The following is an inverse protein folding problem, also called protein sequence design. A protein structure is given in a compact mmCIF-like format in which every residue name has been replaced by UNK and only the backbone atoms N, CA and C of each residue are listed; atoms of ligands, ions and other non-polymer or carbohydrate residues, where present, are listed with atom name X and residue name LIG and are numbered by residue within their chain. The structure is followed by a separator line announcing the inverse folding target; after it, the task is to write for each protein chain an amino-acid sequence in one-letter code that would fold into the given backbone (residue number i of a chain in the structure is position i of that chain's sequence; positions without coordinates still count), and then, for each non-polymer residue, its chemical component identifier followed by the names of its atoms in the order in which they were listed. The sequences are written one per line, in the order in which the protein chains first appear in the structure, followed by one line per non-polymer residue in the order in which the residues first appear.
data_IF_667571906523
#
_entry.id   IF_667571906523
#
_cell.length_a   1.000
_cell.length_b   1.000
_cell.length_c   1.000
_cell.angle_alpha   90.00
_cell.angle_beta   90.00
_cell.angle_gamma   90.00
#
_symmetry.space_group_name_H-M   'P 1'
#
loop_
_entity.id
_entity.type
_entity.pdbx_description
1 polymer ?
#
# COMPACT_ATOMS: atom_id res chain seq x y z
N UNK A 1 28.33 11.03 25.90
CA UNK A 1 28.92 10.15 25.63
C UNK A 1 29.85 10.52 24.23
N UNK A 2 31.46 10.38 24.27
CA UNK A 2 32.08 9.85 23.36
C UNK A 2 31.39 10.45 21.29
N UNK A 3 31.27 11.69 21.31
CA UNK A 3 31.23 12.04 19.87
C UNK A 3 32.42 11.03 18.83
N UNK A 4 32.36 10.59 17.72
CA UNK A 4 33.12 10.12 17.42
C UNK A 4 34.13 10.59 16.46
N UNK A 5 35.43 10.06 16.45
CA UNK A 5 36.05 10.55 15.85
C UNK A 5 37.09 11.09 14.24
N UNK A 6 35.30 10.57 13.90
CA UNK A 6 35.36 10.56 12.36
C UNK A 6 34.17 11.45 11.51
N UNK A 7 34.10 12.76 11.25
CA UNK A 7 32.82 13.33 10.63
C UNK A 7 31.82 12.97 9.96
N UNK A 8 32.26 12.26 8.89
CA UNK A 8 31.44 11.06 8.47
C UNK A 8 30.59 10.25 8.61
N UNK A 9 31.41 9.68 9.92
CA UNK A 9 30.43 8.15 11.09
C UNK A 9 29.61 8.69 11.62
N UNK A 10 29.51 10.40 12.36
CA UNK A 10 28.52 10.74 13.05
C UNK A 10 27.72 11.28 12.15
N UNK A 11 27.49 11.78 10.74
CA UNK A 11 26.71 12.11 9.74
C UNK A 11 25.80 10.91 9.13
N UNK A 12 26.53 10.21 9.01
CA UNK A 12 25.53 8.48 8.72
C UNK A 12 24.87 7.82 9.96
N UNK A 13 24.91 8.05 11.14
CA UNK A 13 24.42 7.48 12.15
C UNK A 13 22.92 8.55 12.37
N UNK A 14 23.46 9.85 12.17
CA UNK A 14 22.53 10.56 12.58
C UNK A 14 21.27 10.91 11.46
N UNK A 15 21.88 10.50 10.03
CA UNK A 15 20.72 10.07 8.72
C UNK A 15 19.91 9.11 8.94
N UNK A 16 20.47 7.96 9.56
CA UNK A 16 20.05 6.88 9.81
C UNK A 16 18.64 6.69 11.32
N UNK A 17 19.11 7.78 11.76
CA UNK A 17 18.11 7.63 12.97
C UNK A 17 17.21 8.34 12.35
N UNK A 18 17.23 9.71 11.55
CA UNK A 18 16.27 10.48 11.27
C UNK A 18 15.14 9.41 10.06
N UNK A 19 15.87 8.93 8.86
CA UNK A 19 15.41 8.42 7.81
C UNK A 19 14.28 6.64 8.49
N UNK A 20 14.91 6.52 9.84
CA UNK A 20 14.27 5.40 10.43
C UNK A 20 13.03 5.78 11.16
N UNK A 21 12.98 7.36 11.92
CA UNK A 21 11.85 8.29 12.65
C UNK A 21 11.17 7.91 11.63
N UNK A 22 11.23 8.53 10.10
CA UNK A 22 10.33 8.72 9.33
C UNK A 22 9.71 7.50 8.68
N UNK A 23 10.55 6.46 8.45
CA UNK A 23 9.58 5.21 8.41
C UNK A 23 8.72 4.77 9.41
N UNK A 24 9.05 5.36 10.64
CA UNK A 24 8.26 4.59 12.14
C UNK A 24 6.97 5.15 11.65
N UNK A 25 7.00 6.86 11.97
CA UNK A 25 5.89 7.29 11.38
C UNK A 25 4.85 7.03 10.20
N UNK A 26 5.66 6.91 9.05
CA UNK A 26 5.00 6.51 7.99
C UNK A 26 4.28 5.34 8.45
N UNK A 27 4.77 3.94 8.50
CA UNK A 27 4.20 3.07 8.96
C UNK A 27 3.22 3.09 10.26
N UNK A 28 3.07 3.72 11.22
CA UNK A 28 2.04 4.40 12.38
C UNK A 28 0.78 5.09 11.61
N UNK A 29 0.80 5.70 10.94
CA UNK A 29 0.08 7.01 10.01
C UNK A 29 -0.74 5.73 9.05
N UNK A 30 -0.09 4.59 8.50
CA UNK A 30 -0.52 3.72 7.51
C UNK A 30 -1.18 2.71 8.13
N UNK A 31 -0.96 2.37 9.38
CA UNK A 31 -1.66 1.65 10.79
C UNK A 31 -3.02 1.92 10.72
N UNK A 32 -2.49 2.99 11.26
CA UNK A 32 -4.15 4.42 11.78
C UNK A 32 -4.71 4.61 10.91
N UNK A 33 -4.91 5.13 9.43
CA UNK A 33 -5.30 5.44 8.31
C UNK A 33 -6.30 3.43 7.98
N UNK A 34 -5.49 2.93 8.25
CA UNK A 34 -6.42 1.43 7.83
C UNK A 34 -7.42 1.05 8.79
N UNK A 35 -6.72 1.46 10.46
CA UNK A 35 -7.60 1.01 11.36
C UNK A 35 -9.05 1.97 10.99
N UNK A 36 -8.85 3.39 10.54
CA UNK A 36 -9.94 4.45 10.89
C UNK A 36 -10.93 4.03 9.77
N UNK A 37 -9.90 3.84 8.54
CA UNK A 37 -11.36 3.16 7.12
C UNK A 37 -12.12 2.17 7.69
N UNK A 38 -11.38 0.90 8.71
CA UNK A 38 -12.29 -0.19 9.15
C UNK A 38 -13.21 0.28 10.03
N UNK A 39 -12.93 1.21 10.93
CA UNK A 39 -13.67 1.18 11.99
C UNK A 39 -15.03 2.61 11.57
N UNK A 40 -14.64 3.49 10.77
CA UNK A 40 -15.33 4.45 9.98
C UNK A 40 -16.65 3.62 9.80
N UNK A 41 -18.09 3.61 10.80
CA UNK A 41 -19.32 3.70 10.78
C UNK A 41 -20.20 4.27 9.27
N UNK A 42 -19.43 5.59 8.74
CA UNK A 42 -20.44 5.70 7.59
C UNK A 42 -19.11 4.55 6.65
N UNK A 43 -18.13 4.63 6.16
CA UNK A 43 -17.18 3.66 5.33
C UNK A 43 -18.46 2.43 5.33
N UNK A 44 -17.95 1.94 6.60
CA UNK A 44 -18.39 0.09 7.16
C UNK A 44 -20.40 0.62 6.41
N UNK A 45 -20.81 1.72 6.37
CA UNK A 45 -22.65 1.67 6.15
C UNK A 45 -22.58 1.65 5.09
N UNK A 46 -21.70 2.52 3.82
CA UNK A 46 -21.59 2.68 2.52
C UNK A 46 -21.62 1.48 1.67
N UNK A 47 -20.28 1.06 1.77
CA UNK A 47 -19.88 -0.14 1.13
C UNK A 47 -20.25 -1.83 2.05
N UNK A 48 -20.27 -1.62 3.17
CA UNK A 48 -21.01 -3.14 3.48
C UNK A 48 -22.11 -3.04 3.87
N UNK A 49 -22.99 -2.26 3.56
CA UNK A 49 -24.53 -2.83 3.79
C UNK A 49 -24.91 -2.83 2.21
N UNK A 50 -24.35 -2.01 1.14
CA UNK A 50 -24.71 -2.34 0.02
C UNK A 50 -24.25 -3.76 -0.64
N UNK A 51 -23.23 -4.23 -0.54
CA UNK A 51 -22.31 -5.14 -1.00
C UNK A 51 -22.70 -6.43 0.13
N UNK A 52 -22.94 -6.18 1.33
CA UNK A 52 -23.26 -7.50 2.24
C UNK A 52 -24.77 -7.56 2.50
N UNK A 53 -25.40 -6.20 2.73
CA UNK A 53 -26.97 -7.04 2.94
C UNK A 53 -28.13 -6.89 1.52
N UNK A 54 -27.15 -6.03 0.30
CA UNK A 54 -28.78 -6.64 -1.13
C UNK A 54 -28.07 -7.18 -1.22
N UNK A 55 -28.49 -8.80 -0.82
CA UNK A 55 -28.93 -10.46 -1.10
C UNK A 55 -29.20 -9.71 -2.09
N UNK A 56 -28.71 -10.38 -3.75
CA UNK A 56 -29.48 -10.23 -4.70
C UNK A 56 -29.88 -11.44 -4.96
N UNK A 57 -31.26 -12.00 -5.34
CA UNK A 57 -31.93 -13.94 -5.62
C UNK A 57 -30.85 -14.40 -6.74
N UNK A 58 -29.79 -13.66 -7.34
CA UNK A 58 -28.96 -13.74 -8.39
C UNK A 58 -27.77 -14.68 -7.89
N UNK A 59 -27.47 -15.84 -7.93
CA UNK A 59 -25.86 -16.62 -7.66
C UNK A 59 -25.03 -16.04 -8.12
N UNK A 60 -25.00 -15.41 -9.64
CA UNK A 60 -23.69 -14.81 -10.16
C UNK A 60 -23.15 -13.60 -9.36
N UNK A 61 -24.22 -12.65 -9.24
CA UNK A 61 -23.98 -11.59 -8.42
C UNK A 61 -23.40 -11.75 -6.86
N UNK A 62 -23.85 -12.86 -6.36
CA UNK A 62 -23.67 -12.98 -4.79
C UNK A 62 -22.23 -13.97 -4.70
N UNK A 63 -21.60 -14.51 -5.92
CA UNK A 63 -20.09 -14.78 -6.11
C UNK A 63 -19.63 -13.64 -6.28
N UNK A 64 -19.52 -12.55 -7.10
CA UNK A 64 -18.79 -11.52 -7.41
C UNK A 64 -18.44 -10.52 -6.50
N UNK A 65 -20.38 -10.28 -5.02
CA UNK A 65 -20.01 -9.51 -4.32
C UNK A 65 -19.32 -10.13 -3.21
N UNK A 66 -19.08 -11.28 -3.07
CA UNK A 66 -18.36 -12.07 -2.00
C UNK A 66 -16.71 -12.16 -2.53
N UNK A 67 -16.67 -12.11 -3.40
CA UNK A 67 -15.06 -12.14 -4.03
C UNK A 67 -14.05 -10.75 -3.41
N UNK A 68 -15.15 -9.99 -4.06
CA UNK A 68 -14.91 -8.34 -3.73
C UNK A 68 -14.86 -8.05 -2.15
N UNK A 69 -15.94 -8.76 -1.17
CA UNK A 69 -15.39 -8.60 0.40
C UNK A 69 -14.08 -9.00 0.61
N UNK A 70 -14.28 -10.35 0.09
CA UNK A 70 -12.95 -11.29 0.34
C UNK A 70 -11.72 -10.54 0.23
N UNK A 71 -11.57 -9.65 -1.23
CA UNK A 71 -10.13 -9.16 -1.47
C UNK A 71 -10.02 -8.07 -0.38
N UNK A 72 -11.11 -7.30 -0.43
CA UNK A 72 -11.06 -6.33 0.40
C UNK A 72 -10.62 -6.21 1.97
N UNK A 73 -10.82 -7.34 2.57
CA UNK A 73 -10.89 -8.12 3.83
C UNK A 73 -9.18 -8.66 4.17
N UNK A 74 -8.42 -9.22 2.93
CA UNK A 74 -7.51 -9.17 2.97
C UNK A 74 -6.63 -8.34 2.54
N UNK A 75 -6.64 -7.61 1.47
CA UNK A 75 -5.63 -6.30 1.38
C UNK A 75 -5.91 -5.87 2.42
N UNK A 76 -6.47 -5.54 3.22
CA UNK A 76 -6.81 -4.95 4.51
C UNK A 76 -5.67 -5.04 5.83
N UNK A 77 -5.65 -6.28 5.97
CA UNK A 77 -4.64 -7.21 7.09
C UNK A 77 -3.21 -7.36 6.19
N UNK A 78 -3.36 -7.67 4.84
CA UNK A 78 -2.09 -7.49 4.42
C UNK A 78 -1.14 -5.70 4.51
N UNK A 79 -2.09 -4.82 4.85
CA UNK A 79 -1.55 -3.69 4.39
C UNK A 79 -1.30 -3.13 6.02
N UNK A 80 -1.84 -3.60 7.13
CA UNK A 80 -1.84 -3.74 8.43
C UNK A 80 -0.29 -4.92 8.77
N UNK A 81 -0.50 -5.53 8.11
CA UNK A 81 0.57 -6.88 8.64
C UNK A 81 2.14 -5.93 7.62
N UNK A 82 1.92 -5.23 6.95
CA UNK A 82 3.31 -4.60 6.69
C UNK A 82 3.20 -3.17 6.81
N UNK A 83 2.39 -2.27 7.47
CA UNK A 83 2.56 -1.35 8.09
C UNK A 83 3.69 -1.43 9.72
N UNK A 84 2.63 -2.89 10.10
CA UNK A 84 3.33 -3.17 11.11
C UNK A 84 4.83 -3.18 11.21
N UNK A 85 4.86 -4.26 10.29
CA UNK A 85 6.41 -4.69 10.12
C UNK A 85 7.28 -3.34 9.90
N UNK A 86 7.12 -2.49 9.03
CA UNK A 86 7.66 -1.21 8.66
C UNK A 86 8.14 -0.26 9.94
N UNK A 87 6.51 -0.42 10.89
CA UNK A 87 7.39 0.23 12.26
C UNK A 87 7.86 -0.13 12.69
N UNK A 88 8.10 -1.44 13.46
CA UNK A 88 9.14 -2.44 13.98
C UNK A 88 10.22 -2.31 13.59
N UNK A 89 10.36 -2.20 11.90
CA UNK A 89 11.55 -1.87 11.38
C UNK A 89 12.45 -0.84 11.73
N UNK A 90 12.15 0.53 11.48
CA UNK A 90 12.07 1.72 11.81
C UNK A 90 12.10 1.92 13.05
N UNK A 91 11.45 1.12 14.61
CA UNK A 91 12.45 1.07 15.67
C UNK A 91 13.42 1.14 15.93
N UNK A 92 13.47 -0.44 15.07
CA UNK A 92 14.99 -1.59 15.47
C UNK A 92 15.85 -0.48 14.93
N UNK A 93 16.08 0.03 13.51
CA UNK A 93 16.85 0.96 12.67
C UNK A 93 17.07 1.93 13.90
N UNK A 94 16.29 2.61 14.61
CA UNK A 94 16.27 4.30 15.70
C UNK A 94 17.26 3.27 16.14
N UNK A 95 16.68 2.03 17.12
CA UNK A 95 17.48 1.79 18.07
C UNK A 95 19.02 1.60 17.89
N UNK A 96 19.23 0.73 16.71
CA UNK A 96 20.81 0.48 15.98
C UNK A 96 21.58 1.49 15.32
N UNK A 97 20.76 2.99 15.19
CA UNK A 97 21.67 4.30 14.78
C UNK A 97 22.35 4.73 16.33
N UNK A 98 21.56 4.53 17.50
CA UNK A 98 21.55 5.13 18.48
C UNK A 98 22.64 4.26 19.68
N UNK A 99 22.50 2.76 19.12
CA UNK A 99 23.40 2.16 19.91
C UNK A 99 24.39 1.92 19.60
N UNK A 100 25.76 1.29 20.38
CA UNK A 100 26.83 0.27 19.64
C UNK A 100 26.94 -0.90 19.47
N UNK A 101 25.51 -1.85 19.50
CA UNK A 101 25.33 -2.83 19.27
C UNK A 101 25.43 -3.68 17.61
N UNK A 102 26.50 -4.53 17.34
CA UNK A 102 26.39 -5.28 16.09
C UNK A 102 25.52 -5.77 15.92
N UNK A 103 24.63 -7.04 16.88
CA UNK A 103 23.81 -7.36 16.82
C UNK A 103 22.27 -6.87 16.53
N UNK A 104 21.96 -5.54 17.16
CA UNK A 104 20.57 -4.82 16.69
C UNK A 104 20.99 -4.01 14.85
N UNK A 105 22.08 -3.72 14.60
CA UNK A 105 21.75 -3.64 13.70
C UNK A 105 22.17 -4.22 12.21
N UNK A 106 22.49 -5.75 12.87
CA UNK A 106 22.38 -6.79 12.08
C UNK A 106 21.08 -7.17 11.79
N UNK A 107 20.18 -7.12 13.15
CA UNK A 107 18.80 -7.34 13.17
C UNK A 107 17.96 -6.70 12.44
N UNK A 108 18.41 -5.37 12.39
CA UNK A 108 17.90 -4.44 11.29
C UNK A 108 17.72 -4.55 9.89
N UNK A 109 19.07 -4.71 9.54
CA UNK A 109 19.47 -5.10 7.99
C UNK A 109 18.92 -6.52 7.44
N UNK A 110 18.58 -7.67 8.33
CA UNK A 110 18.32 -8.63 7.98
C UNK A 110 16.24 -8.87 7.75
N UNK A 111 16.04 -7.58 8.22
CA UNK A 111 14.87 -7.85 8.78
C UNK A 111 14.03 -6.74 7.63
N UNK A 112 15.00 -5.52 7.14
CA UNK A 112 14.79 -5.04 6.11
C UNK A 112 15.53 -5.28 4.48
N UNK A 113 16.20 -6.32 4.41
CA UNK A 113 16.32 -6.79 3.44
C UNK A 113 15.19 -8.39 3.59
N UNK A 114 14.58 -8.51 3.93
CA UNK A 114 13.15 -9.52 3.71
C UNK A 114 12.20 -8.62 3.22
N UNK A 115 11.86 -7.36 4.09
CA UNK A 115 10.82 -6.50 3.76
C UNK A 115 11.10 -5.64 2.07
N UNK A 116 12.54 -5.64 1.30
CA UNK A 116 12.55 -5.20 -0.37
C UNK A 116 11.86 -6.45 -0.73
N UNK A 117 12.20 -7.51 -0.76
CA UNK A 117 12.23 -8.72 -1.49
C UNK A 117 10.41 -8.85 -1.66
N UNK A 118 9.91 -9.17 0.37
CA UNK A 118 8.51 -8.88 -0.29
C UNK A 118 7.80 -7.74 -0.83
N UNK A 119 8.56 -6.51 -0.95
CA UNK A 119 7.63 -5.32 -2.13
C UNK A 119 8.10 -5.32 -3.45
N UNK A 120 9.45 -6.32 -3.73
CA UNK A 120 9.43 -6.69 -5.05
C UNK A 120 8.44 -7.77 -4.88
N UNK A 121 8.05 -8.64 -4.67
CA UNK A 121 7.31 -9.58 -4.63
C UNK A 121 5.96 -9.38 -4.76
N UNK A 122 5.48 -8.51 -4.17
CA UNK A 122 4.28 -7.60 -4.28
C UNK A 122 4.27 -6.53 -5.81
N UNK A 123 4.96 -5.97 -5.64
CA UNK A 123 5.44 -5.06 -7.36
C UNK A 123 4.83 -5.93 -7.80
N UNK A 124 5.50 -6.99 -8.53
CA UNK A 124 5.39 -8.25 -9.71
C UNK A 124 4.13 -8.59 -9.39
N UNK A 125 3.57 -9.00 -8.20
CA UNK A 125 2.31 -9.77 -8.29
C UNK A 125 1.44 -8.60 -8.96
N UNK A 126 1.25 -7.66 -8.54
CA UNK A 126 0.59 -6.69 -9.34
C UNK A 126 0.80 -6.25 -10.89
N UNK A 127 1.71 -5.99 -10.83
CA UNK A 127 1.94 -5.81 -12.67
C UNK A 127 1.61 -7.09 -13.55
N UNK A 128 1.94 -8.31 -12.49
CA UNK A 128 1.73 -10.00 -13.64
C UNK A 128 -0.09 -9.48 -13.49
N UNK A 129 -0.81 -9.62 -12.37
CA UNK A 129 -2.23 -9.49 -12.15
C UNK A 129 -2.71 -7.75 -12.79
N UNK A 130 -2.04 -7.26 -13.45
CA UNK A 130 -3.15 -5.79 -13.34
C UNK A 130 -3.67 -5.67 -14.73
N UNK A 131 -3.99 -6.62 -15.34
CA UNK A 131 -4.75 -7.04 -16.45
C UNK A 131 -6.50 -7.79 -16.26
N UNK A 132 -5.96 -8.91 -14.94
CA UNK A 132 -6.83 -9.34 -14.15
C UNK A 132 -8.16 -8.62 -13.55
N UNK A 133 -6.97 -7.19 -12.67
CA UNK A 133 -7.85 -6.43 -12.12
C UNK A 133 -8.53 -5.71 -12.69
N UNK A 134 -8.17 -5.80 -13.72
CA UNK A 134 -8.80 -4.90 -15.09
C UNK A 134 -10.47 -5.13 -15.51
N UNK A 135 -10.18 -6.21 -15.54
CA UNK A 135 -11.34 -7.50 -16.29
C UNK A 135 -12.47 -7.08 -15.22
N UNK A 136 -11.82 -7.80 -13.83
CA UNK A 136 -12.73 -7.54 -12.67
C UNK A 136 -13.41 -6.24 -12.46
N UNK A 137 -12.78 -5.41 -12.70
CA UNK A 137 -12.98 -3.49 -11.92
C UNK A 137 -14.19 -3.70 -13.36
N UNK A 138 -13.96 -3.86 -14.43
CA UNK A 138 -14.61 -3.48 -15.96
C UNK A 138 -15.86 -4.50 -15.46
N UNK A 139 -16.30 -5.99 -14.76
CA UNK A 139 -17.32 -6.78 -14.89
C UNK A 139 -18.14 -6.00 -13.97
N UNK A 140 -17.36 -5.76 -12.81
CA UNK A 140 -18.04 -5.05 -11.27
C UNK A 140 -18.74 -4.01 -12.00
N UNK A 141 -18.37 -3.03 -12.40
CA UNK A 141 -19.66 -2.08 -13.21
C UNK A 141 -20.20 -2.27 -13.97
N UNK A 142 -20.36 -3.95 -15.03
CA UNK A 142 -21.16 -4.37 -15.70
C UNK A 142 -22.18 -4.86 -15.22
N UNK A 143 -21.71 -5.66 -13.90
CA UNK A 143 -22.86 -6.16 -13.21
C UNK A 143 -23.43 -5.75 -12.16
N UNK A 144 -23.17 -4.54 -11.87
CA UNK A 144 -24.03 -3.44 -10.76
C UNK A 144 -25.10 -2.34 -11.92
N UNK A 145 -24.87 -2.10 -13.58
CA UNK A 145 -25.53 -2.07 -14.02
C UNK A 145 -26.87 -3.06 -14.37
N UNK A 146 -26.11 -4.40 -14.81
CA UNK A 146 -27.35 -5.08 -15.03
C UNK A 146 -28.43 -5.54 -14.21
N UNK A 147 -27.88 -5.54 -13.02
CA UNK A 147 -28.72 -5.94 -11.44
C UNK A 147 -29.20 -3.95 -10.92
N UNK A 148 -29.27 -3.33 -11.29
CA UNK A 148 -29.62 -1.84 -11.33
C UNK A 148 -29.63 -1.23 -9.63
N UNK A 149 -28.34 -2.08 -9.23
CA UNK A 149 -27.86 -1.71 -7.82
C UNK A 149 -27.44 0.02 -7.18
N UNK A 150 -27.83 -0.23 -6.13
CA UNK A 150 -27.35 1.30 -5.73
C UNK A 150 -26.06 1.69 -6.18
N UNK A 151 -25.31 0.81 -6.12
CA UNK A 151 -24.15 1.02 -6.63
C UNK A 151 -23.70 1.96 -8.15
N UNK A 152 -24.23 1.37 -9.02
CA UNK A 152 -24.53 2.31 -10.27
C UNK A 152 -24.63 3.95 -10.18
N UNK A 153 -25.72 4.07 -9.29
CA UNK A 153 -25.49 5.78 -9.01
C UNK A 153 -24.83 6.21 -8.13
N UNK A 154 -24.01 5.43 -7.65
CA UNK A 154 -22.78 6.01 -6.81
C UNK A 154 -21.32 6.18 -7.99
N UNK A 155 -21.71 5.26 -8.57
CA UNK A 155 -20.14 5.09 -9.66
C UNK A 155 -20.39 6.64 -10.38
N UNK A 156 -21.68 6.38 -11.19
CA UNK A 156 -21.75 8.13 -12.03
C UNK A 156 -21.51 9.03 -10.87
N UNK A 157 -22.25 9.63 -9.83
CA UNK A 157 -21.80 10.52 -9.31
C UNK A 157 -20.32 11.07 -8.54
N UNK A 158 -19.78 9.51 -7.84
CA UNK A 158 -18.57 9.58 -8.21
C UNK A 158 -16.59 9.92 -8.81
N UNK A 159 -17.60 9.10 -10.06
CA UNK A 159 -16.67 8.78 -11.72
C UNK A 159 -16.98 10.09 -12.43
N UNK A 160 -17.96 10.81 -12.16
CA UNK A 160 -18.53 11.71 -13.40
C UNK A 160 -18.90 10.81 -14.57
N UNK A 161 -19.37 9.70 -14.76
CA UNK A 161 -19.33 8.82 -16.26
C UNK A 161 -20.64 8.74 -16.03
N UNK A 162 -21.02 7.85 -17.04
CA UNK A 162 -22.70 7.61 -16.98
C UNK A 162 -22.51 6.07 -17.62
N UNK A 163 -23.24 5.15 -17.36
CA UNK A 163 -23.81 4.03 -18.32
C UNK A 163 -22.88 2.85 -18.03
N UNK A 164 -23.99 1.72 -19.08
CA UNK A 164 -22.69 0.62 -19.61
C UNK A 164 -23.28 0.24 -20.70
N UNK A 165 -22.45 0.07 -22.04
CA UNK A 165 -22.73 -0.07 -23.13
C UNK A 165 -23.40 -1.76 -22.83
N UNK A 166 -22.79 -2.24 -22.15
CA UNK A 166 -22.68 -3.93 -22.46
C UNK A 166 -24.76 -4.32 -22.47
N UNK A 167 -25.50 -3.20 -21.22
CA UNK A 167 -26.84 -3.67 -21.50
C UNK A 167 -27.92 -2.78 -22.18
N UNK A 168 -27.35 -1.98 -22.86
CA UNK A 168 -28.28 -1.18 -23.47
C UNK A 168 -28.67 0.05 -22.89
N UNK A 169 -27.94 0.08 -21.44
CA UNK A 169 -28.26 1.35 -20.90
C UNK A 169 -27.55 2.91 -21.12
N UNK A 170 -26.75 2.83 -21.74
CA UNK A 170 -25.93 4.03 -22.35
C UNK A 170 -26.94 4.68 -23.26
N UNK A 171 -28.24 5.32 -22.44
CA UNK A 171 -29.09 6.18 -22.85
C UNK A 171 -28.28 7.50 -23.95
N UNK A 172 -29.37 8.08 -24.75
CA UNK A 172 -28.93 9.40 -25.15
C UNK A 172 -28.46 10.50 -24.82
N UNK A 173 -29.27 10.43 -23.65
CA UNK A 173 -29.19 11.87 -22.77
C UNK A 173 -27.19 11.92 -22.11
N UNK A 174 -26.82 10.55 -22.20
CA UNK A 174 -25.60 10.60 -21.34
C UNK A 174 -24.50 10.84 -23.30
N UNK A 175 -24.80 10.35 -24.03
CA UNK A 175 -24.15 10.64 -25.20
C UNK A 175 -24.29 12.26 -25.53
N UNK A 176 -25.51 13.30 -25.15
CA UNK A 176 -25.66 14.54 -25.66
C UNK A 176 -24.58 15.04 -24.28
N UNK A 177 -24.54 14.60 -23.13
CA UNK A 177 -23.79 15.59 -21.98
C UNK A 177 -22.31 15.28 -22.08
N UNK A 178 -21.83 13.92 -23.11
CA UNK A 178 -20.30 13.78 -23.35
C UNK A 178 -19.86 13.14 -22.15
N UNK A 179 -20.67 12.33 -21.76
CA UNK A 179 -19.79 11.73 -20.50
C UNK A 179 -19.22 10.73 -20.96
N UNK A 180 -17.73 10.20 -20.19
CA UNK A 180 -17.36 8.78 -20.40
C UNK A 180 -18.04 7.49 -20.42
N UNK A 181 -18.07 6.56 -20.51
CA UNK A 181 -17.82 5.60 -20.08
C UNK A 181 -17.89 4.91 -18.75
N UNK A 182 -18.46 4.54 -17.72
CA UNK A 182 -18.32 4.25 -16.23
C UNK A 182 -17.28 3.00 -16.24
N UNK A 183 -17.42 1.97 -17.40
CA UNK A 183 -16.60 1.01 -17.20
C UNK A 183 -14.98 1.56 -17.61
N UNK A 184 -14.84 2.64 -18.21
CA UNK A 184 -13.63 3.34 -18.59
C UNK A 184 -12.93 3.99 -17.57
N UNK A 185 -14.10 4.82 -16.94
CA UNK A 185 -13.60 6.34 -16.18
C UNK A 185 -13.22 5.15 -14.62
N UNK A 186 -13.92 4.70 -14.35
CA UNK A 186 -13.74 3.76 -13.07
C UNK A 186 -12.12 3.35 -13.12
N UNK A 187 -11.98 2.77 -14.27
CA UNK A 187 -10.22 2.11 -14.62
C UNK A 187 -9.18 3.10 -14.47
N UNK A 188 -9.38 4.01 -15.23
CA UNK A 188 -8.79 5.12 -15.35
C UNK A 188 -8.71 6.16 -14.27
N UNK A 189 -9.29 6.44 -13.29
CA UNK A 189 -9.17 6.83 -12.00
C UNK A 189 -8.52 5.59 -10.95
N UNK A 190 -8.79 4.59 -11.00
CA UNK A 190 -8.38 3.64 -10.45
C UNK A 190 -6.67 3.15 -10.76
N UNK A 191 -6.56 3.50 -12.19
CA UNK A 191 -5.29 3.40 -12.88
C UNK A 191 -4.13 4.29 -12.37
N UNK A 192 -4.44 5.38 -12.37
CA UNK A 192 -3.92 6.71 -11.76
C UNK A 192 -3.09 6.79 -10.14
N UNK A 193 -4.27 6.26 -9.68
CA UNK A 193 -3.97 5.86 -8.11
C UNK A 193 -3.07 4.60 -7.82
N UNK A 194 -2.88 3.75 -8.66
CA UNK A 194 -2.30 2.56 -8.75
C UNK A 194 -0.90 3.44 -8.92
N UNK A 195 -0.87 4.02 -10.50
CA UNK A 195 0.42 4.99 -10.29
C UNK A 195 1.06 5.64 -9.19
N UNK A 196 0.58 6.60 -9.02
CA UNK A 196 1.05 7.04 -7.76
C UNK A 196 1.39 6.22 -6.64
N UNK A 197 0.35 5.25 -5.87
CA UNK A 197 1.15 4.18 -5.02
C UNK A 197 1.91 3.78 -5.66
N UNK A 198 2.37 3.36 -6.61
CA UNK A 198 3.67 2.60 -7.59
C UNK A 198 5.01 4.08 -6.80
N UNK A 199 4.68 4.56 -7.43
CA UNK A 199 5.96 5.65 -6.96
C UNK A 199 5.75 5.66 -5.87
N UNK A 200 4.84 5.88 -4.67
CA UNK A 200 5.49 6.08 -3.32
C UNK A 200 6.04 4.96 -2.79
N UNK A 201 5.60 3.56 -3.30
CA UNK A 201 6.86 1.85 -3.07
C UNK A 201 7.82 2.04 -3.58
N UNK A 202 8.02 2.84 -4.75
CA UNK A 202 9.42 2.90 -5.43
C UNK A 202 10.02 3.80 -4.20
N UNK A 203 9.82 5.12 -4.19
CA UNK A 203 10.98 5.76 -3.28
C UNK A 203 10.70 5.07 -2.16
N UNK A 204 9.68 4.67 -1.42
CA UNK A 204 10.38 3.41 -0.02
C UNK A 204 11.18 2.55 -0.07
N UNK A 205 11.04 1.91 -1.49
CA UNK A 205 12.31 0.59 -1.58
C UNK A 205 13.54 1.42 -1.93
N UNK A 206 14.08 2.92 -2.44
CA UNK A 206 14.83 3.64 -2.96
C UNK A 206 15.76 3.73 -1.21
N UNK A 207 14.48 4.70 -0.13
CA UNK A 207 14.81 4.72 1.08
C UNK A 207 15.62 3.65 1.42
N UNK A 208 14.76 2.51 1.65
CA UNK A 208 15.41 1.21 2.18
C UNK A 208 16.99 0.73 1.95
N UNK A 209 16.95 0.97 0.68
CA UNK A 209 18.34 0.83 0.08
C UNK A 209 19.30 1.32 0.96
N UNK A 210 18.97 2.80 0.82
CA UNK A 210 19.74 3.90 0.85
C UNK A 210 19.99 3.71 2.29
N UNK A 211 19.52 3.00 3.56
CA UNK A 211 19.33 2.68 4.76
C UNK A 211 20.19 1.50 4.89
N UNK A 212 20.16 0.72 3.71
CA UNK A 212 20.84 -0.50 4.20
C UNK A 212 22.27 -0.33 3.77
N UNK A 213 22.18 0.25 3.00
CA UNK A 213 24.17 1.03 2.70
C UNK A 213 24.83 1.60 3.38
N UNK A 214 23.47 2.19 4.34
CA UNK A 214 24.41 3.26 5.76
C UNK A 214 24.49 2.23 6.70
N UNK A 215 23.72 1.27 6.86
CA UNK A 215 23.69 0.32 8.04
C UNK A 215 24.95 -0.55 7.78
N UNK A 216 25.20 -0.99 6.35
CA UNK A 216 26.72 -1.77 6.14
C UNK A 216 27.72 -0.83 6.82
N UNK A 217 27.75 0.24 6.29
CA UNK A 217 29.24 1.26 6.43
C UNK A 217 29.08 1.71 8.33
N UNK A 218 28.37 1.68 9.07
CA UNK A 218 28.27 1.44 10.17
C UNK A 218 28.84 0.29 11.20
N UNK A 219 28.34 -0.77 10.47
CA UNK A 219 29.02 -2.26 10.54
C UNK A 219 30.34 -2.47 10.40
N UNK A 220 31.01 -1.56 8.97
CA UNK A 220 32.49 -1.99 8.92
C UNK A 220 33.31 -1.18 9.55
N UNK A 221 32.91 -0.32 9.88
CA UNK A 221 33.52 0.81 10.98
C UNK A 221 33.49 0.19 12.28
N UNK A 222 32.33 -0.46 12.72
CA UNK A 222 32.21 -1.18 14.29
C UNK A 222 33.54 -2.23 13.91
N UNK A 223 33.89 -2.87 12.70
CA UNK A 223 34.65 -4.08 12.92
C UNK A 223 35.81 -3.76 13.35
N UNK A 224 36.48 -2.58 12.01
CA UNK A 224 37.51 -1.46 11.82
C UNK A 224 38.07 -1.19 13.74
N UNK A 225 37.34 -0.67 14.13
CA UNK A 225 37.55 -0.16 15.52
C UNK A 225 37.90 -1.02 17.02
N UNK A 226 37.21 -2.47 16.55
CA UNK A 226 37.68 -3.56 17.47
C UNK A 226 38.63 -4.24 17.41
N UNK A 227 39.14 -4.41 15.79
CA UNK A 227 40.48 -5.08 15.17
C UNK A 227 42.10 -4.07 15.24
N UNK A 228 41.25 -2.40 15.81
CA UNK A 228 42.57 -1.53 16.34
C UNK A 228 42.42 -1.58 18.11
N UNK A 229 41.64 -1.70 18.86
CA UNK A 229 42.01 -2.56 20.33
C UNK A 229 42.81 -3.35 20.60
N UNK A 230 42.87 -4.65 19.70
CA UNK A 230 43.33 -5.62 19.38
C UNK A 230 44.55 -5.38 19.21
N UNK A 231 45.21 -4.82 18.50
CA UNK A 231 46.66 -4.33 18.40
C UNK A 231 47.63 -3.21 19.44
#
# INVERSE_FOLDING_TARGET
MGCCKTCCGCCSRIFLVMTNIIMFLAGLTLIGLCLWLRFDARFEREIREDLTLRMSNNWDMQTAKQNIVMGITISWWVLIGFGGAGTVIGLIGMIGGCTKSRAVNGVFMTALIIMVVLEIAVGVFILVYRSKIREQVQQYVTLAYQYQTGDAQSLEYRFGCCGDFTNGNYNNLCNIAQYPRCTSAVWDVLDYRLLVTGCILIVVLVLQIFNLLMSCCVLVNFRYSTLQEEH
#
